data_IF_291266403562
#
_entry.id   IF_291266403562
#
_cell.length_a   1.000
_cell.length_b   1.000
_cell.length_c   1.000
_cell.angle_alpha   90.00
_cell.angle_beta   90.00
_cell.angle_gamma   90.00
#
_symmetry.space_group_name_H-M   'P 1'
#
loop_
_entity.id
_entity.type
_entity.pdbx_description
1 polymer ?
#
# COMPACT_ATOMS: atom_id res chain seq x y z
N UNK A 1 39.31 -20.53 -50.73
CA UNK A 1 38.54 -18.95 -50.15
C UNK A 1 37.89 -19.48 -49.04
N UNK A 2 37.53 -19.24 -47.87
CA UNK A 2 36.66 -19.84 -47.13
C UNK A 2 36.38 -18.67 -46.08
N UNK A 3 35.33 -17.74 -46.58
CA UNK A 3 34.49 -16.73 -46.22
C UNK A 3 33.58 -16.99 -44.70
N UNK A 4 34.57 -16.98 -43.47
CA UNK A 4 34.22 -16.48 -42.48
C UNK A 4 33.02 -15.67 -42.05
N UNK A 5 32.06 -15.73 -41.92
CA UNK A 5 30.98 -15.06 -41.57
C UNK A 5 30.93 -15.04 -40.16
N UNK A 6 31.34 -13.63 -39.57
CA UNK A 6 31.07 -13.64 -38.27
C UNK A 6 29.33 -13.10 -38.31
N UNK A 7 28.53 -13.86 -37.48
CA UNK A 7 27.27 -13.39 -36.90
C UNK A 7 27.46 -12.74 -35.38
N UNK A 8 27.17 -11.03 -35.51
CA UNK A 8 27.30 -10.68 -34.39
C UNK A 8 25.87 -10.89 -33.92
N UNK A 9 25.91 -11.40 -32.42
CA UNK A 9 24.46 -11.22 -31.57
C UNK A 9 24.50 -10.42 -30.97
N UNK A 10 23.62 -9.67 -31.45
CA UNK A 10 23.07 -8.30 -30.30
C UNK A 10 21.93 -9.08 -28.90
N UNK A 11 23.07 -9.06 -28.09
CA UNK A 11 22.00 -9.59 -26.81
C UNK A 11 21.49 -8.46 -26.42
N UNK A 12 20.51 -7.77 -27.01
CA UNK A 12 19.42 -6.73 -25.93
C UNK A 12 19.18 -6.78 -24.59
N UNK A 13 19.89 -6.41 -23.46
CA UNK A 13 19.58 -6.60 -22.42
C UNK A 13 18.48 -5.58 -21.99
N UNK A 14 17.01 -6.30 -21.90
CA UNK A 14 15.40 -5.66 -21.84
C UNK A 14 16.06 -5.57 -20.10
N UNK A 15 16.59 -4.26 -19.49
CA UNK A 15 16.59 -3.38 -18.24
C UNK A 15 15.20 -3.11 -18.16
N UNK A 16 14.66 -4.23 -17.63
CA UNK A 16 13.49 -4.29 -16.51
C UNK A 16 13.86 -3.09 -15.38
N UNK A 17 13.33 -1.66 -15.68
CA UNK A 17 13.56 -0.92 -14.39
C UNK A 17 12.45 -1.48 -13.79
N UNK A 18 12.86 -1.72 -12.15
CA UNK A 18 11.44 -1.85 -11.27
C UNK A 18 10.98 -1.00 -11.25
N UNK A 19 9.32 -1.10 -11.57
CA UNK A 19 8.58 -0.05 -10.61
C UNK A 19 8.68 0.29 -9.15
N UNK A 20 9.44 1.78 -9.10
CA UNK A 20 8.67 2.08 -7.71
C UNK A 20 7.77 2.08 -7.28
N UNK A 21 7.32 0.46 -6.59
CA UNK A 21 6.21 0.27 -5.60
C UNK A 21 6.12 1.50 -4.84
N UNK A 22 5.55 2.50 -4.89
CA UNK A 22 5.45 3.40 -3.32
C UNK A 22 4.42 3.00 -2.42
N UNK A 23 4.61 2.76 -1.27
CA UNK A 23 4.33 1.90 0.06
C UNK A 23 4.61 3.17 0.77
N UNK A 24 3.25 3.11 1.62
CA UNK A 24 2.94 4.03 2.89
C UNK A 24 2.82 2.85 4.00
N UNK A 25 3.82 3.14 5.40
CA UNK A 25 4.25 2.58 6.17
C UNK A 25 3.01 3.14 7.27
N UNK A 26 1.92 2.65 8.36
CA UNK A 26 1.30 3.13 9.27
C UNK A 26 1.62 2.63 10.33
N UNK A 27 1.58 2.92 11.37
CA UNK A 27 1.40 2.52 12.74
C UNK A 27 0.43 3.42 13.34
N UNK A 28 -0.35 3.22 14.11
CA UNK A 28 -1.29 3.69 14.88
C UNK A 28 -1.65 2.46 16.13
N UNK A 29 -1.65 3.79 17.11
CA UNK A 29 -1.99 2.96 18.74
C UNK A 29 -3.35 3.77 19.43
N UNK A 30 -4.08 3.04 19.67
CA UNK A 30 -5.65 3.66 20.04
C UNK A 30 -4.89 3.85 21.52
N UNK A 31 -5.17 5.46 21.38
CA UNK A 31 -5.37 5.58 23.24
C UNK A 31 -6.59 6.07 23.69
N UNK A 32 -7.02 4.83 24.18
CA UNK A 32 -8.38 4.43 24.83
C UNK A 32 -7.52 4.97 26.40
N UNK A 33 -9.08 5.19 26.97
CA UNK A 33 -8.94 5.14 28.58
C UNK A 33 -9.30 3.70 29.13
N UNK A 34 -8.99 2.36 28.30
CA UNK A 34 -9.72 1.25 28.05
C UNK A 34 -8.35 0.24 27.87
N UNK A 35 -7.85 -0.82 28.68
CA UNK A 35 -6.69 -1.21 28.53
C UNK A 35 -7.10 -2.44 27.85
N UNK A 36 -6.29 -3.42 26.98
CA UNK A 36 -5.07 -2.87 26.46
C UNK A 36 -5.20 -1.84 25.06
N UNK A 37 -4.15 -0.91 25.04
CA UNK A 37 -4.07 -0.46 23.66
C UNK A 37 -4.53 -1.01 22.75
N UNK A 38 -4.96 -0.64 21.63
CA UNK A 38 -5.22 -1.34 20.28
C UNK A 38 -3.64 -0.69 19.65
N UNK A 39 -2.96 -1.64 19.31
CA UNK A 39 -2.14 -1.34 18.31
C UNK A 39 -2.03 -2.22 16.84
N UNK A 40 -2.02 -1.16 15.95
CA UNK A 40 -2.17 -1.48 14.56
C UNK A 40 -1.40 -0.78 13.69
N UNK A 41 -0.34 -2.07 12.73
CA UNK A 41 0.80 -1.68 11.67
C UNK A 41 0.14 -2.49 10.86
N UNK A 42 0.46 -1.52 9.78
CA UNK A 42 0.29 -2.18 8.36
C UNK A 42 1.13 -1.48 7.32
N UNK A 43 1.16 -2.05 6.78
CA UNK A 43 1.97 -1.10 5.12
C UNK A 43 0.73 -1.37 3.73
N UNK A 44 0.68 -0.25 3.32
CA UNK A 44 -0.39 -0.47 2.20
C UNK A 44 0.84 -0.18 1.04
N UNK A 45 0.58 -1.16 -0.34
CA UNK A 45 1.51 -0.63 -1.51
C UNK A 45 0.50 -0.49 -2.81
N UNK A 46 0.66 0.33 -3.28
CA UNK A 46 -0.12 0.72 -4.29
C UNK A 46 0.60 0.56 -5.45
N UNK A 47 -0.66 -0.17 -6.22
CA UNK A 47 0.27 -0.78 -7.76
C UNK A 47 -0.34 -0.06 -8.78
N UNK A 48 -0.23 0.33 -9.71
CA UNK A 48 -1.05 1.65 -11.12
C UNK A 48 -1.59 2.62 -10.52
N UNK A 49 -1.05 3.06 -9.40
CA UNK A 49 -1.53 4.67 -9.09
C UNK A 49 -0.03 5.12 -9.29
N UNK A 50 -0.98 6.89 -9.16
CA UNK A 50 0.55 7.64 -9.45
C UNK A 50 1.10 8.07 -8.13
N UNK A 51 2.42 8.69 -7.88
CA UNK A 51 3.27 8.86 -7.16
C UNK A 51 2.30 10.65 -6.16
N UNK A 52 1.59 11.16 -6.66
CA UNK A 52 0.92 11.96 -6.09
C UNK A 52 -0.43 11.56 -5.39
N UNK A 53 -0.71 10.77 -5.98
CA UNK A 53 -1.94 9.89 -5.14
C UNK A 53 -1.56 9.10 -3.52
N UNK A 54 -0.53 8.83 -4.13
CA UNK A 54 0.48 8.16 -2.81
C UNK A 54 0.44 9.04 -1.85
N UNK A 55 1.58 10.21 -2.03
CA UNK A 55 1.82 11.11 -1.27
C UNK A 55 0.32 12.00 -0.62
N UNK A 56 -0.55 11.98 -1.69
CA UNK A 56 -1.87 12.31 -1.00
C UNK A 56 -2.47 11.75 0.27
N UNK A 57 -2.39 9.86 0.26
CA UNK A 57 -2.93 8.93 0.74
C UNK A 57 -1.99 9.06 2.27
N UNK A 58 -0.58 9.07 2.11
CA UNK A 58 0.53 8.85 3.09
C UNK A 58 0.88 9.99 3.63
N UNK A 59 -0.20 11.13 4.06
CA UNK A 59 0.20 12.81 4.84
C UNK A 59 -0.27 12.06 6.46
N UNK A 60 0.45 12.40 7.19
CA UNK A 60 0.16 12.39 8.40
C UNK A 60 -0.97 13.32 8.66
N UNK A 61 -1.82 12.96 9.66
CA UNK A 61 -2.88 13.31 10.19
C UNK A 61 -2.74 13.95 11.38
N UNK A 62 -2.64 15.27 12.06
CA UNK A 62 -2.47 15.84 13.33
C UNK A 62 -3.89 15.31 14.16
N UNK A 63 -4.86 15.44 13.36
CA UNK A 63 -6.76 15.09 14.24
C UNK A 63 -6.05 13.32 15.23
N UNK A 64 -5.28 12.45 14.17
CA UNK A 64 -5.18 10.81 14.74
C UNK A 64 -3.70 11.42 15.97
N UNK A 65 -4.33 11.17 17.14
CA UNK A 65 -2.77 10.98 17.75
C UNK A 65 -2.53 9.30 17.99
N UNK A 66 -1.44 9.87 17.78
CA UNK A 66 -0.64 8.13 17.85
C UNK A 66 -0.77 7.50 16.42
N UNK A 67 -1.12 8.17 15.63
CA UNK A 67 -0.78 7.73 14.03
C UNK A 67 0.60 8.51 13.73
N UNK A 68 1.09 7.34 12.73
CA UNK A 68 2.28 7.98 12.06
C UNK A 68 2.48 7.34 10.71
N UNK A 69 2.66 8.08 9.81
CA UNK A 69 2.39 7.27 8.45
C UNK A 69 4.23 7.77 7.77
N UNK A 70 4.70 6.63 7.01
CA UNK A 70 6.03 7.27 6.39
C UNK A 70 5.66 6.41 5.00
N UNK A 71 6.17 7.23 3.80
CA UNK A 71 6.65 6.69 3.00
C UNK A 71 7.91 5.96 2.84
N UNK A 72 7.66 4.62 1.90
CA UNK A 72 8.70 4.18 1.79
C UNK A 72 8.74 3.38 0.40
N UNK A 73 10.20 2.86 -0.13
CA UNK A 73 10.27 2.28 -1.33
C UNK A 73 9.66 1.11 -1.17
N UNK A 74 9.22 0.23 -0.47
CA UNK A 74 8.55 -1.01 -0.07
C UNK A 74 7.90 -1.61 0.93
N UNK A 75 6.86 -2.29 1.36
CA UNK A 75 6.75 -2.82 2.64
C UNK A 75 7.35 -3.70 2.82
N UNK A 76 8.09 -3.72 4.07
CA UNK A 76 8.97 -4.60 5.40
C UNK A 76 8.72 -6.21 5.05
N UNK A 77 9.38 -6.99 5.14
CA UNK A 77 9.09 -8.18 5.98
C UNK A 77 8.72 -8.77 7.04
N UNK A 78 7.98 -9.59 7.30
CA UNK A 78 7.52 -10.22 8.46
C UNK A 78 6.30 -9.94 8.73
N UNK A 79 5.47 -9.71 7.69
CA UNK A 79 3.98 -9.67 7.74
C UNK A 79 3.39 -10.56 7.91
N UNK A 80 2.18 -10.84 8.21
CA UNK A 80 1.32 -12.44 8.80
C UNK A 80 0.47 -12.54 7.53
N UNK A 81 -0.10 -11.57 6.59
CA UNK A 81 -1.01 -11.64 6.26
C UNK A 81 -0.91 -10.50 4.87
N UNK A 82 -1.19 -10.42 4.04
CA UNK A 82 -1.43 -9.61 2.66
C UNK A 82 -3.49 -9.32 2.39
N UNK A 83 -4.05 -8.51 2.49
CA UNK A 83 -5.05 -8.44 1.53
C UNK A 83 -4.72 -7.32 0.33
N UNK A 84 -5.43 -8.59 -0.66
CA UNK A 84 -4.98 -7.48 -1.87
C UNK A 84 -6.39 -6.69 -2.55
N UNK A 85 -6.45 -6.02 -2.67
CA UNK A 85 -8.05 -5.49 -3.30
C UNK A 85 -7.86 -4.59 -4.16
N UNK A 86 -8.85 -4.60 -5.14
CA UNK A 86 -9.13 -3.24 -6.48
C UNK A 86 -9.15 -1.78 -5.28
N UNK A 87 -8.31 -0.91 -6.32
CA UNK A 87 -8.84 0.63 -5.55
C UNK A 87 -9.60 1.13 -6.41
N UNK A 88 -10.44 2.07 -5.20
CA UNK A 88 -11.61 2.81 -6.06
C UNK A 88 -11.31 4.12 -5.33
N UNK A 89 -11.90 5.56 -5.55
CA UNK A 89 -11.59 6.70 -5.15
C UNK A 89 -12.31 6.49 -4.15
N UNK A 90 -13.49 5.69 -3.46
CA UNK A 90 -14.07 5.48 -2.30
C UNK A 90 -12.83 5.15 -1.21
N UNK A 91 -12.28 3.91 -1.53
CA UNK A 91 -11.10 3.00 -0.93
C UNK A 91 -9.84 4.40 -0.22
N UNK A 92 -9.78 5.02 -1.47
CA UNK A 92 -8.64 5.82 -1.36
C UNK A 92 -9.20 7.03 -0.20
N UNK A 93 -10.10 7.58 -0.35
CA UNK A 93 -11.05 8.68 0.19
C UNK A 93 -11.12 8.19 2.09
N UNK A 94 -11.20 6.28 1.94
CA UNK A 94 -10.93 5.68 3.43
C UNK A 94 -9.84 5.47 4.16
N UNK A 95 -8.98 4.89 3.44
CA UNK A 95 -7.59 5.29 4.01
C UNK A 95 -7.29 6.79 4.57
N UNK A 96 -7.04 7.37 3.58
CA UNK A 96 -6.85 8.53 4.65
C UNK A 96 -7.80 8.99 5.57
N UNK A 97 -9.35 8.78 5.26
CA UNK A 97 -9.96 9.22 6.09
C UNK A 97 -9.99 8.22 7.66
N UNK A 98 -9.01 7.21 7.74
CA UNK A 98 -9.34 6.55 9.14
C UNK A 98 -8.24 7.43 9.97
N UNK A 99 -8.87 8.16 10.52
CA UNK A 99 -8.34 9.16 11.83
C UNK A 99 -8.41 10.76 11.16
N UNK A 100 -9.01 11.05 9.89
CA UNK A 100 -9.42 13.21 9.99
C UNK A 100 -10.20 13.24 9.66
N UNK A 101 -10.84 14.26 10.04
CA UNK A 101 -11.42 15.74 9.43
C UNK A 101 -11.16 15.52 7.77
N UNK A 102 -11.65 15.93 7.00
CA UNK A 102 -11.49 16.51 5.94
C UNK A 102 -10.27 17.84 5.67
N UNK A 103 -9.16 16.95 5.38
CA UNK A 103 -8.30 18.08 4.53
C UNK A 103 -9.07 18.58 3.11
N UNK A 104 -9.09 19.97 3.02
CA UNK A 104 -9.46 20.77 1.98
C UNK A 104 -8.40 20.61 0.45
N UNK A 105 -7.76 19.23 0.75
CA UNK A 105 -7.24 19.19 -1.04
C UNK A 105 -7.87 18.21 -1.08
N UNK A 106 -8.15 18.05 -2.64
CA UNK A 106 -9.22 17.18 -3.19
C UNK A 106 -7.86 16.10 -3.36
N UNK A 107 -8.16 14.85 -2.98
CA UNK A 107 -7.85 13.68 -3.62
C UNK A 107 -8.06 13.12 -5.22
N UNK A 108 -6.68 12.28 -5.69
CA UNK A 108 -7.29 12.18 -7.34
C UNK A 108 -8.48 11.59 -7.24
N UNK A 109 -8.41 12.64 -8.27
CA UNK A 109 -9.85 12.42 -9.11
C UNK A 109 -10.00 11.15 -10.27
N UNK A 110 -9.02 10.91 -10.61
CA UNK A 110 -9.02 9.09 -11.47
C UNK A 110 -8.23 7.99 -11.09
N UNK A 111 -8.97 6.92 -11.11
CA UNK A 111 -8.18 5.97 -10.44
C UNK A 111 -8.09 5.05 -11.63
N UNK A 112 -7.11 4.34 -12.53
CA UNK A 112 -7.01 3.46 -12.92
C UNK A 112 -7.48 2.19 -12.47
N UNK A 113 -8.32 1.20 -13.29
CA UNK A 113 -9.46 0.28 -13.58
C UNK A 113 -8.00 -1.11 -12.88
N UNK A 114 -7.24 -1.08 -13.42
CA UNK A 114 -6.15 -2.36 -12.86
C UNK A 114 -5.49 -1.83 -11.64
N UNK A 115 -5.70 -0.58 -10.99
CA UNK A 115 -5.05 -0.05 -10.03
C UNK A 115 -5.47 -1.05 -8.49
N UNK A 116 -4.38 -1.47 -8.08
CA UNK A 116 -4.51 -2.60 -6.79
C UNK A 116 -4.04 -1.54 -5.06
N UNK A 117 -4.36 -2.29 -4.05
CA UNK A 117 -4.00 -2.00 -2.99
C UNK A 117 -3.28 -3.42 -2.69
N UNK A 118 -2.16 -3.77 -1.77
CA UNK A 118 -1.43 -4.87 -0.82
C UNK A 118 -1.58 -4.36 0.57
N UNK A 119 -2.09 -4.68 1.26
CA UNK A 119 -2.16 -4.07 2.43
C UNK A 119 -1.84 -5.29 3.26
N UNK A 120 -0.53 -5.05 4.16
CA UNK A 120 0.65 -6.04 4.34
C UNK A 120 0.03 -5.95 6.08
N UNK A 121 0.01 -6.97 6.22
CA UNK A 121 -0.17 -6.47 8.26
C UNK A 121 0.80 -7.18 9.01
N UNK A 122 1.14 -6.28 10.02
CA UNK A 122 2.25 -6.70 11.00
C UNK A 122 1.77 -7.45 12.68
N UNK A 123 1.05 -6.34 12.89
CA UNK A 123 0.74 -6.33 14.13
C UNK A 123 -0.85 -5.97 14.12
N UNK A 124 -2.00 -6.86 14.88
CA UNK A 124 -3.15 -6.74 14.80
C UNK A 124 -3.94 -7.61 16.21
N UNK A 125 -4.60 -6.90 16.94
CA UNK A 125 -5.15 -7.27 17.79
C UNK A 125 -5.84 -8.78 17.15
N UNK A 126 -6.42 -8.63 16.60
CA UNK A 126 -7.03 -9.80 16.26
C UNK A 126 -6.54 -10.14 14.34
N UNK A 127 -5.68 -11.28 14.55
CA UNK A 127 -5.16 -12.01 13.09
C UNK A 127 -6.63 -12.52 12.24
N UNK A 128 -7.37 -13.08 12.92
CA UNK A 128 -8.61 -14.14 12.12
C UNK A 128 -9.44 -12.55 11.68
N UNK A 129 -9.75 -11.72 12.58
CA UNK A 129 -10.64 -10.62 12.11
C UNK A 129 -10.39 -10.07 11.17
N UNK A 130 -8.53 -9.98 11.01
CA UNK A 130 -8.13 -8.90 10.02
C UNK A 130 -8.44 -9.32 8.21
N UNK A 131 -8.19 -11.02 7.94
CA UNK A 131 -8.60 -11.73 7.37
C UNK A 131 -10.26 -11.70 6.89
N UNK A 132 -11.10 -11.79 7.57
CA UNK A 132 -12.28 -11.86 7.39
C UNK A 132 -12.91 -10.54 7.15
N UNK A 133 -12.25 -9.33 7.63
CA UNK A 133 -12.17 -7.83 7.36
C UNK A 133 -12.18 -7.47 6.18
N UNK A 134 -10.65 -8.18 5.17
CA UNK A 134 -10.54 -8.76 3.71
C UNK A 134 -11.58 -8.73 3.02
N UNK A 135 -11.65 -10.29 3.04
CA UNK A 135 -12.26 -10.92 2.60
C UNK A 135 -13.99 -10.53 2.07
N UNK A 136 -14.79 -9.85 3.12
CA UNK A 136 -16.03 -9.23 3.33
C UNK A 136 -15.67 -7.73 2.25
N UNK A 137 -14.39 -6.68 2.14
CA UNK A 137 -14.49 -6.11 1.18
C UNK A 137 -14.20 -6.38 0.34
N UNK A 138 -14.20 -7.67 0.05
CA UNK A 138 -14.25 -8.11 -1.44
C UNK A 138 -12.40 -8.24 -1.98
N UNK A 139 -11.82 -8.20 -0.86
CA UNK A 139 -10.45 -8.49 -0.82
C UNK A 139 -10.23 -10.26 -0.86
N UNK A 140 -8.75 -10.41 -1.80
CA UNK A 140 -7.85 -11.62 -1.47
C UNK A 140 -7.42 -11.60 -0.35
N UNK A 141 -7.14 -12.49 0.59
CA UNK A 141 -6.19 -13.00 1.86
C UNK A 141 -4.80 -13.75 1.36
N UNK A 142 -3.83 -13.36 1.32
CA UNK A 142 -2.67 -14.61 1.13
C UNK A 142 -1.50 -14.34 2.51
N UNK A 143 -0.99 -15.15 2.48
CA UNK A 143 -0.30 -15.23 3.79
C UNK A 143 1.45 -15.44 3.15
#
# INVERSE_FOLDING_TARGET
>A
MTLLRSVLLAIVAASSLPAAANSCYVTAETSGAVPPPVVTEKCFEYQGMDDDAIDWVCQDNEAVKNSRREIRDSCPSGHFGICTAAITPETLANERATGSQATDTPGPTTVPREARILTYHYESTDRAQARIDCESAGGEWSQ
#
